data_IF_779213371487
#
_entry.id   IF_779213371487
#
_cell.length_a   1.000
_cell.length_b   1.000
_cell.length_c   1.000
_cell.angle_alpha   90.00
_cell.angle_beta   90.00
_cell.angle_gamma   90.00
#
_symmetry.space_group_name_H-M   'P 1'
#
loop_
_entity.id
_entity.type
_entity.pdbx_description
1 polymer ?
#
# COMPACT_ATOMS: atom_id res chain seq x y z
N UNK A 1 22.28 12.89 1.16
CA UNK A 1 22.16 11.51 1.90
C UNK A 1 21.76 10.92 1.12
N UNK A 2 22.53 9.47 1.17
CA UNK A 2 21.92 8.08 0.73
C UNK A 2 20.79 7.31 1.74
N UNK A 3 19.47 7.47 1.25
CA UNK A 3 18.26 7.23 2.29
C UNK A 3 18.20 6.31 1.65
N UNK A 4 18.51 4.87 2.38
CA UNK A 4 18.43 3.28 2.48
C UNK A 4 16.87 3.50 2.05
N UNK A 5 16.51 2.58 1.76
CA UNK A 5 14.53 1.71 1.99
C UNK A 5 15.08 1.75 3.38
N UNK A 6 13.34 2.08 3.89
CA UNK A 6 13.48 1.56 5.76
C UNK A 6 12.09 1.28 5.45
N UNK A 7 11.30 0.19 6.34
CA UNK A 7 10.28 -0.30 6.75
C UNK A 7 9.81 0.91 8.02
N UNK A 8 8.79 1.49 8.25
CA UNK A 8 8.22 1.76 9.71
C UNK A 8 6.97 1.65 9.63
N UNK A 9 6.36 0.79 10.74
CA UNK A 9 4.95 0.37 11.27
C UNK A 9 4.31 1.99 12.12
N UNK A 10 3.24 2.11 12.07
CA UNK A 10 2.97 3.33 12.48
C UNK A 10 1.36 2.58 12.87
N UNK A 11 1.28 2.65 14.40
CA UNK A 11 -0.01 2.88 14.61
C UNK A 11 -0.33 4.02 15.63
N UNK A 12 -1.55 4.57 14.73
CA UNK A 12 -2.10 5.53 15.08
C UNK A 12 -2.88 5.30 15.99
N UNK A 13 -3.83 5.69 17.35
CA UNK A 13 -4.82 5.59 18.09
C UNK A 13 -5.35 6.82 18.22
N UNK A 14 -6.12 7.49 17.17
CA UNK A 14 -7.50 8.70 17.55
C UNK A 14 -8.32 8.35 18.51
N UNK A 15 -8.57 9.04 20.00
CA UNK A 15 -9.01 9.07 20.92
C UNK A 15 -10.85 8.83 20.28
N UNK A 16 -11.30 7.88 20.58
CA UNK A 16 -13.05 7.83 20.29
C UNK A 16 -13.23 6.90 19.03
N UNK A 17 -12.40 6.83 18.24
CA UNK A 17 -12.49 6.20 16.79
C UNK A 17 -12.33 4.52 16.82
N UNK A 18 -12.42 3.77 16.31
CA UNK A 18 -11.99 2.65 15.73
C UNK A 18 -10.52 2.84 15.12
N UNK A 19 -9.43 2.43 16.40
CA UNK A 19 -7.83 2.78 15.81
C UNK A 19 -7.45 2.25 14.57
N UNK A 20 -6.39 3.00 13.43
CA UNK A 20 -6.27 2.23 12.42
C UNK A 20 -4.82 2.29 12.50
N UNK A 21 -4.65 0.73 11.70
CA UNK A 21 -3.40 0.43 11.64
C UNK A 21 -3.11 0.28 10.40
N UNK A 22 -1.36 1.17 10.23
CA UNK A 22 -1.39 0.79 8.84
C UNK A 22 0.20 0.64 8.44
N UNK A 23 0.80 -0.33 7.56
CA UNK A 23 1.92 -0.60 7.34
C UNK A 23 2.52 0.36 5.89
N UNK A 24 3.88 0.81 5.91
CA UNK A 24 4.45 1.69 5.22
C UNK A 24 5.74 1.13 5.12
N UNK A 25 5.50 1.35 3.76
CA UNK A 25 7.45 1.04 3.09
C UNK A 25 7.64 2.40 2.43
N UNK A 26 9.02 2.80 2.63
CA UNK A 26 9.56 3.64 2.22
C UNK A 26 10.72 4.16 1.58
N UNK A 27 11.21 4.31 0.61
CA UNK A 27 12.61 4.94 0.22
C UNK A 27 12.09 6.18 0.17
N UNK A 28 13.49 7.05 -0.50
CA UNK A 28 13.96 8.65 -0.59
C UNK A 28 12.86 9.31 -1.32
N UNK A 29 12.01 8.40 -2.22
CA UNK A 29 11.49 9.47 -3.01
C UNK A 29 10.01 9.26 -3.08
N UNK A 30 9.84 7.73 -2.94
CA UNK A 30 8.37 6.73 -2.85
C UNK A 30 8.18 6.23 -1.24
N UNK A 31 6.68 6.55 -1.25
CA UNK A 31 5.85 5.89 0.15
C UNK A 31 4.76 4.64 -0.79
N UNK A 32 4.78 3.67 -0.19
CA UNK A 32 3.94 2.71 -0.07
C UNK A 32 3.24 2.41 1.53
N UNK A 33 1.79 2.24 1.29
CA UNK A 33 1.00 1.86 2.30
C UNK A 33 -0.15 1.31 2.01
N UNK A 34 -0.37 0.47 3.19
CA UNK A 34 -1.26 -0.22 3.46
C UNK A 34 -2.50 0.15 4.44
N UNK A 35 -3.48 0.12 4.53
CA UNK A 35 -4.30 0.76 5.46
C UNK A 35 -5.60 0.47 5.63
N UNK A 36 -6.54 0.61 6.54
CA UNK A 36 -7.82 -0.02 6.79
C UNK A 36 -8.67 1.27 7.53
N UNK A 37 -9.32 2.06 7.03
CA UNK A 37 -10.30 2.96 7.14
C UNK A 37 -11.89 2.57 7.80
N UNK A 38 -11.96 2.72 8.72
CA UNK A 38 -12.55 2.88 10.19
C UNK A 38 -12.43 1.45 10.59
N UNK A 39 -11.36 0.58 10.34
CA UNK A 39 -11.72 -0.68 10.43
C UNK A 39 -12.20 -1.83 9.57
N UNK A 40 -13.07 -1.14 8.32
CA UNK A 40 -13.75 -1.69 7.21
C UNK A 40 -13.40 -1.73 6.03
N UNK A 41 -12.38 -0.37 5.60
CA UNK A 41 -12.35 -0.60 4.61
C UNK A 41 -10.39 -0.05 3.74
N UNK A 42 -10.20 -1.37 2.91
CA UNK A 42 -8.81 -1.58 2.78
C UNK A 42 -8.73 -0.54 1.87
N UNK A 43 -7.46 0.22 1.99
CA UNK A 43 -7.06 1.21 0.87
C UNK A 43 -5.29 1.06 1.11
N UNK A 44 -4.82 0.96 -0.29
CA UNK A 44 -3.63 1.07 -0.74
C UNK A 44 -3.33 2.79 -1.27
N UNK A 45 -2.17 3.12 -0.61
CA UNK A 45 -1.83 4.34 -0.70
C UNK A 45 -0.15 4.18 -1.45
N UNK A 46 -0.05 5.18 -2.54
CA UNK A 46 1.21 5.28 -3.60
C UNK A 46 1.70 6.94 -3.22
N UNK A 47 2.58 6.88 -2.57
CA UNK A 47 2.51 8.68 -2.70
C UNK A 47 4.18 9.08 -2.70
N UNK A 48 4.53 10.48 -3.43
CA UNK A 48 6.08 11.06 -3.66
C UNK A 48 5.70 12.39 -3.16
N UNK A 49 6.94 13.23 -2.89
CA UNK A 49 6.42 14.50 -3.02
C UNK A 49 5.65 15.35 -3.81
N UNK A 50 5.26 15.02 -5.21
CA UNK A 50 4.46 15.25 -6.08
C UNK A 50 3.66 14.92 -6.36
N UNK A 51 2.91 13.70 -6.08
CA UNK A 51 2.01 12.56 -6.35
C UNK A 51 1.57 12.06 -5.72
N UNK A 52 0.11 11.53 -5.45
CA UNK A 52 -0.30 10.94 -4.27
C UNK A 52 -1.64 9.93 -5.53
N UNK A 53 -1.38 8.46 -4.99
CA UNK A 53 -2.43 7.51 -6.20
C UNK A 53 -2.80 6.91 -4.68
N UNK A 54 -4.45 7.00 -4.32
CA UNK A 54 -4.84 6.36 -3.42
C UNK A 54 -5.56 5.47 -4.09
N UNK A 55 -5.53 4.21 -4.00
CA UNK A 55 -6.64 3.11 -4.37
C UNK A 55 -7.66 2.46 -3.06
N UNK A 56 -8.81 2.24 -3.19
CA UNK A 56 -9.49 1.47 -2.08
C UNK A 56 -10.41 1.05 -3.12
N UNK A 57 -11.75 0.42 -2.03
CA UNK A 57 -13.22 0.09 -2.42
C UNK A 57 -13.88 0.93 -2.29
N UNK A 58 -13.84 1.75 -3.01
CA UNK A 58 -15.45 2.94 -3.15
C UNK A 58 -16.50 2.88 -2.92
N UNK A 59 -17.36 3.78 -2.83
CA UNK A 59 -19.09 3.52 -2.45
C UNK A 59 -19.83 3.30 -1.09
N UNK A 60 -19.24 3.78 0.02
CA UNK A 60 -19.57 3.53 1.39
C UNK A 60 -20.31 1.83 1.55
N UNK A 61 -20.07 1.49 0.72
CA UNK A 61 -20.80 0.03 1.08
C UNK A 61 -19.58 -1.52 1.41
N UNK A 62 -20.26 -2.55 1.44
CA UNK A 62 -19.29 -3.80 1.78
C UNK A 62 -18.08 -3.96 0.39
N UNK A 63 -17.16 -4.56 0.87
CA UNK A 63 -16.26 -4.71 -0.26
C UNK A 63 -16.62 -6.01 -1.63
N UNK A 64 -16.98 -5.50 -2.43
CA UNK A 64 -17.54 -6.62 -3.95
C UNK A 64 -16.74 -7.55 -4.06
N UNK A 65 -17.43 -7.94 -5.46
CA UNK A 65 -16.99 -9.51 -6.04
C UNK A 65 -15.76 -8.16 -7.34
N UNK A 66 -15.85 -7.07 -7.65
CA UNK A 66 -15.17 -5.99 -8.31
C UNK A 66 -14.03 -5.76 -7.88
N UNK A 67 -14.11 -5.28 -6.51
CA UNK A 67 -12.88 -4.82 -5.41
C UNK A 67 -11.82 -5.89 -5.53
N UNK A 68 -12.91 -7.39 -5.27
CA UNK A 68 -11.45 -8.51 -5.07
C UNK A 68 -10.90 -8.74 -6.23
N UNK A 69 -11.20 -8.39 -7.37
CA UNK A 69 -10.81 -8.53 -8.70
C UNK A 69 -10.00 -7.67 -9.08
N UNK A 70 -10.03 -6.28 -8.70
CA UNK A 70 -9.24 -4.80 -8.94
C UNK A 70 -8.05 -5.82 -7.68
N UNK A 71 -7.91 -6.08 -6.87
CA UNK A 71 -7.18 -6.46 -5.54
C UNK A 71 -6.52 -7.54 -6.38
N UNK A 72 -6.88 -8.67 -6.64
CA UNK A 72 -5.94 -9.65 -7.37
C UNK A 72 -5.16 -9.70 -8.34
N UNK A 73 -5.68 -8.64 -8.68
CA UNK A 73 -4.97 -7.60 -10.53
C UNK A 73 -4.05 -7.24 -10.18
N UNK A 74 -4.10 -6.38 -9.25
CA UNK A 74 -2.77 -5.60 -8.18
C UNK A 74 -1.75 -6.68 -7.98
N UNK A 75 -1.81 -7.33 -6.83
CA UNK A 75 -1.19 -8.55 -6.45
C UNK A 75 -0.48 -8.99 -7.30
N UNK A 76 -1.14 -9.51 -8.47
CA UNK A 76 -0.46 -10.17 -9.27
C UNK A 76 0.77 -9.64 -10.43
N UNK A 77 0.39 -7.97 -10.90
CA UNK A 77 1.18 -7.36 -11.02
C UNK A 77 2.06 -6.97 -10.49
N UNK A 78 2.17 -6.95 -9.17
CA UNK A 78 2.95 -6.75 -7.97
C UNK A 78 4.21 -8.31 -8.16
N UNK A 79 3.33 -9.33 -7.87
CA UNK A 79 4.38 -10.28 -7.76
C UNK A 79 5.29 -10.44 -8.92
N UNK A 80 4.72 -10.56 -10.47
CA UNK A 80 5.21 -10.30 -11.49
C UNK A 80 6.92 -9.44 -11.54
N UNK A 81 6.17 -7.70 -11.18
CA UNK A 81 7.24 -6.55 -10.89
C UNK A 81 8.39 -7.02 -10.09
N UNK A 82 8.53 -7.83 -9.06
CA UNK A 82 9.40 -8.34 -7.84
C UNK A 82 10.10 -9.59 -8.86
N UNK A 83 9.68 -10.80 -9.46
CA UNK A 83 9.95 -11.10 -9.97
C UNK A 83 11.16 -10.86 -11.11
N UNK A 84 10.63 -10.08 -11.80
CA UNK A 84 11.61 -9.06 -12.86
C UNK A 84 12.64 -8.47 -12.30
N UNK A 85 12.10 -7.79 -11.14
CA UNK A 85 13.78 -7.76 -10.14
C UNK A 85 14.64 -8.25 -9.86
N UNK A 86 14.03 -9.23 -9.19
CA UNK A 86 15.02 -10.68 -8.73
C UNK A 86 15.76 -11.34 -9.55
N UNK A 87 14.99 -11.55 -10.98
CA UNK A 87 15.55 -11.68 -12.42
C UNK A 87 16.83 -10.91 -12.82
N UNK A 88 16.81 -9.58 -12.43
CA UNK A 88 17.61 -8.57 -13.38
C UNK A 88 18.78 -8.20 -12.08
N UNK A 89 18.47 -8.50 -11.02
CA UNK A 89 19.24 -8.70 -9.51
C UNK A 89 20.51 -9.34 -9.61
N UNK A 90 19.68 -10.79 -10.15
CA UNK A 90 20.66 -12.17 -10.03
C UNK A 90 21.76 -12.10 -11.28
N UNK A 91 21.12 -11.53 -12.26
CA UNK A 91 21.89 -11.63 -13.57
C UNK A 91 23.20 -10.53 -13.93
N UNK A 92 22.94 -9.53 -12.96
CA UNK A 92 24.31 -8.71 -12.47
C UNK A 92 25.54 -9.01 -11.76
#
# INVERSE_FOLDING_TARGET
MNHKPYTYLTVSLTGQEVGHLGISFHTADVRVSAFVVKGERPCLNISSSQASVSIGTTGAGPVTGQDLSLARTLHAAAVRYLADCERLHNAA
#
